data_IF_179193283843
#
_entry.id   IF_179193283843
#
_cell.length_a   1.000
_cell.length_b   1.000
_cell.length_c   1.000
_cell.angle_alpha   90.00
_cell.angle_beta   90.00
_cell.angle_gamma   90.00
#
_symmetry.space_group_name_H-M   'P 1'
#
loop_
_entity.id
_entity.type
_entity.pdbx_description
1 polymer ?
#
# COMPACT_ATOMS: atom_id res chain seq x y z
N UNK A 1 10.15 19.62 -1.59
CA UNK A 1 8.91 20.03 -0.78
C UNK A 1 7.88 20.64 -2.03
N UNK A 2 6.63 20.18 -2.16
CA UNK A 2 5.63 20.43 -3.35
C UNK A 2 4.67 21.34 -2.52
N UNK A 3 4.07 22.16 -2.95
CA UNK A 3 3.22 23.41 -2.57
C UNK A 3 2.12 22.80 -2.35
N UNK A 4 1.17 22.68 -1.57
CA UNK A 4 -0.35 22.27 -1.52
C UNK A 4 -1.17 22.83 -2.29
N UNK A 5 -1.52 21.52 -3.26
CA UNK A 5 -2.80 22.31 -4.02
C UNK A 5 -4.27 21.85 -4.02
N UNK A 6 -5.03 22.00 -4.30
CA UNK A 6 -6.53 21.46 -4.66
C UNK A 6 -6.23 21.02 -5.37
N UNK A 7 -7.09 19.87 -6.05
CA UNK A 7 -7.16 18.65 -6.70
C UNK A 7 -8.03 18.33 -6.96
N UNK A 8 -8.63 18.06 -8.03
CA UNK A 8 -10.09 17.05 -8.24
C UNK A 8 -9.77 15.54 -8.58
N UNK A 9 -10.26 14.13 -7.76
CA UNK A 9 -9.73 13.35 -7.89
C UNK A 9 -10.20 12.59 -9.19
N UNK A 10 -10.04 11.78 -10.33
CA UNK A 10 -10.27 11.80 -11.61
C UNK A 10 -11.85 10.25 -10.92
N UNK A 11 -11.01 9.56 -9.95
CA UNK A 11 -12.29 8.92 -9.79
C UNK A 11 -13.14 8.89 -9.31
N UNK A 12 -13.68 9.34 -7.77
CA UNK A 12 -14.74 9.95 -7.18
C UNK A 12 -15.02 11.79 -7.34
N UNK A 13 -14.20 12.40 -8.20
CA UNK A 13 -14.61 13.46 -8.34
C UNK A 13 -14.64 14.77 -6.88
N UNK A 14 -13.99 14.18 -5.95
CA UNK A 14 -14.01 15.30 -5.07
C UNK A 14 -12.70 16.05 -4.93
N UNK A 15 -12.56 16.77 -4.65
CA UNK A 15 -11.54 17.68 -4.27
C UNK A 15 -10.73 17.22 -2.76
N UNK A 16 -9.72 17.71 -3.25
CA UNK A 16 -8.51 17.00 -2.18
C UNK A 16 -7.35 18.06 -2.20
N UNK A 17 -6.39 17.61 -0.68
CA UNK A 17 -5.21 18.44 -1.11
C UNK A 17 -4.25 17.72 -1.40
N UNK A 18 -3.44 17.99 -2.40
CA UNK A 18 -1.99 17.09 -2.46
C UNK A 18 -1.00 18.12 -2.67
N UNK A 19 0.18 17.79 -2.04
CA UNK A 19 1.30 18.44 -1.51
C UNK A 19 1.79 18.27 -0.22
N UNK A 20 2.59 19.12 -0.08
CA UNK A 20 3.86 19.01 1.21
C UNK A 20 4.02 20.29 1.58
N UNK A 21 4.10 20.69 2.88
CA UNK A 21 5.07 21.94 3.06
C UNK A 21 5.78 22.28 3.88
N UNK A 22 6.22 21.39 4.55
CA UNK A 22 7.55 21.25 5.39
C UNK A 22 8.04 19.79 5.74
N UNK A 23 9.14 19.67 5.33
CA UNK A 23 9.94 18.16 5.98
C UNK A 23 9.39 17.68 6.60
N UNK A 24 8.64 17.73 7.79
CA UNK A 24 8.48 17.30 8.94
C UNK A 24 6.81 16.89 8.63
N UNK A 25 6.15 17.17 7.38
CA UNK A 25 4.76 17.02 6.98
C UNK A 25 4.88 16.10 5.85
N UNK A 26 5.15 15.08 5.94
CA UNK A 26 5.37 14.34 4.45
C UNK A 26 4.14 13.95 3.66
N UNK A 27 3.72 14.23 2.47
CA UNK A 27 2.40 13.82 1.96
C UNK A 27 2.37 12.52 1.71
N UNK A 28 0.80 12.56 2.49
CA UNK A 28 0.49 11.19 2.38
C UNK A 28 0.45 10.24 1.36
N UNK A 29 0.75 10.49 0.14
CA UNK A 29 0.85 9.77 -0.54
C UNK A 29 2.54 8.98 -0.38
N UNK A 30 3.04 9.03 0.26
CA UNK A 30 4.43 8.27 0.20
C UNK A 30 4.36 7.24 1.83
N UNK A 31 3.06 7.10 2.44
CA UNK A 31 2.91 6.26 3.38
C UNK A 31 2.36 5.18 2.76
N UNK A 32 2.07 5.30 1.24
CA UNK A 32 1.55 3.94 0.54
C UNK A 32 2.73 3.26 -0.33
N UNK A 33 2.83 2.18 0.12
CA UNK A 33 4.39 0.72 -1.08
C UNK A 33 3.84 1.58 -2.83
N UNK A 34 5.05 1.65 -3.09
CA UNK A 34 5.34 2.51 -4.40
C UNK A 34 5.29 0.69 -5.38
N UNK A 35 4.00 0.12 -5.38
CA UNK A 35 3.63 -0.45 -6.46
C UNK A 35 2.90 -0.08 -7.24
N UNK A 36 2.18 1.53 -7.40
CA UNK A 36 2.21 1.85 -8.89
C UNK A 36 3.08 2.09 -9.25
N UNK A 37 3.48 1.67 -10.64
CA UNK A 37 3.99 2.46 -11.72
C UNK A 37 2.85 3.71 -11.98
N UNK A 38 3.32 4.94 -12.19
CA UNK A 38 1.98 6.46 -12.03
C UNK A 38 2.01 6.12 -13.89
N UNK A 39 2.98 6.00 -14.54
CA UNK A 39 3.21 5.82 -16.05
C UNK A 39 1.64 5.34 -17.22
N UNK A 40 1.25 4.34 -16.08
CA UNK A 40 0.01 4.11 -16.88
C UNK A 40 -1.11 4.12 -16.00
N UNK A 41 -1.38 5.30 -15.06
CA UNK A 41 -2.26 5.02 -14.24
C UNK A 41 -3.28 7.05 -14.82
N UNK A 42 -4.31 6.74 -13.33
CA UNK A 42 -5.07 7.76 -13.50
C UNK A 42 -4.61 9.16 -13.20
N UNK A 43 -4.62 10.39 -13.81
CA UNK A 43 -4.19 11.80 -13.61
C UNK A 43 -3.80 12.61 -12.25
N UNK A 44 -4.98 11.85 -11.36
CA UNK A 44 -4.90 12.62 -9.68
C UNK A 44 -5.91 11.74 -9.44
N UNK A 45 -5.40 10.84 -7.84
CA UNK A 45 -6.27 10.10 -7.38
C UNK A 45 -6.88 10.53 -5.71
N UNK A 46 -7.44 10.78 -5.04
CA UNK A 46 -7.62 11.41 -3.56
C UNK A 46 -7.08 10.48 -2.89
N UNK A 47 -6.93 10.42 -1.69
CA UNK A 47 -6.44 9.42 -0.55
C UNK A 47 -7.14 7.94 -0.28
N UNK A 48 -8.64 8.40 -0.66
CA UNK A 48 -9.60 6.88 -0.22
C UNK A 48 -9.11 6.46 -1.98
N UNK A 49 -9.69 7.05 -2.61
CA UNK A 49 -9.19 6.24 -4.20
C UNK A 49 -7.92 5.81 -4.57
N UNK A 50 -7.12 6.29 -4.34
CA UNK A 50 -5.13 6.15 -3.94
C UNK A 50 -5.45 4.30 -3.26
N UNK A 51 -5.74 4.70 -2.28
CA UNK A 51 -5.72 3.54 -1.32
C UNK A 51 -6.65 2.30 -1.79
N UNK A 52 -8.00 2.35 -2.35
CA UNK A 52 -8.27 1.38 -3.04
C UNK A 52 -7.63 1.05 -4.29
N UNK A 53 -7.54 1.93 -4.84
CA UNK A 53 -6.42 1.62 -5.80
C UNK A 53 -4.95 0.40 -5.62
N UNK A 54 -4.29 0.91 -4.40
CA UNK A 54 -3.22 0.33 -3.88
C UNK A 54 -4.10 -1.10 -3.65
N UNK A 55 -4.73 -0.97 -3.16
CA UNK A 55 -5.30 -2.36 -2.97
C UNK A 55 -5.60 -3.73 -3.89
N UNK A 56 -6.44 -3.01 -5.20
CA UNK A 56 -6.39 -3.86 -6.13
C UNK A 56 -5.37 -4.48 -7.12
N UNK A 57 -3.89 -3.22 -6.79
CA UNK A 57 -3.18 -3.63 -7.57
C UNK A 57 -1.83 -4.51 -6.41
N UNK A 58 -2.07 -4.63 -5.28
CA UNK A 58 -1.39 -5.34 -4.54
C UNK A 58 -2.24 -6.77 -4.19
N UNK A 59 -3.52 -7.11 -4.16
CA UNK A 59 -4.36 -8.07 -4.64
C UNK A 59 -3.83 -8.82 -6.22
N UNK A 60 -4.37 -8.12 -6.85
CA UNK A 60 -3.61 -8.64 -8.38
C UNK A 60 -1.71 -9.24 -8.29
N UNK A 61 -1.58 -8.61 -7.26
CA UNK A 61 0.18 -9.00 -7.38
C UNK A 61 0.49 -10.59 -6.23
N UNK A 62 -0.40 -10.12 -5.48
CA UNK A 62 -1.00 -11.53 -4.17
C UNK A 62 -1.16 -12.86 -4.61
N UNK A 63 -2.30 -12.65 -5.88
CA UNK A 63 -2.80 -13.73 -7.02
C UNK A 63 -1.85 -14.45 -7.89
N UNK A 64 -0.50 -13.69 -8.48
CA UNK A 64 0.24 -14.12 -8.83
C UNK A 64 1.49 -14.72 -8.03
N UNK A 65 1.47 -14.66 -6.93
CA UNK A 65 2.80 -15.22 -5.88
C UNK A 65 2.03 -16.70 -5.50
N UNK A 66 3.17 -17.29 -5.55
CA UNK A 66 3.19 -19.04 -4.78
C UNK A 66 3.95 -18.99 -4.03
N UNK A 67 4.43 -19.91 -2.97
CA UNK A 67 5.57 -20.30 -1.91
C UNK A 67 6.61 -20.18 -2.31
N UNK A 68 6.80 -20.88 -3.47
CA UNK A 68 8.58 -20.51 -4.40
C UNK A 68 8.68 -19.40 -4.58
N UNK A 69 7.90 -18.41 -5.26
CA UNK A 69 8.01 -17.31 -5.73
C UNK A 69 8.00 -15.99 -4.53
N UNK A 70 7.10 -16.54 -3.52
CA UNK A 70 7.32 -15.45 -2.05
C UNK A 70 8.58 -15.33 -1.85
N UNK A 71 9.71 -16.11 -1.46
CA UNK A 71 11.04 -16.16 -1.49
C UNK A 71 11.78 -15.03 -2.55
N UNK A 72 11.04 -14.45 -3.53
CA UNK A 72 11.86 -13.55 -4.34
C UNK A 72 10.95 -12.48 -4.54
N UNK A 73 9.89 -12.41 -3.98
CA UNK A 73 8.88 -11.58 -4.05
C UNK A 73 9.55 -9.93 -4.81
N UNK A 74 8.71 -8.99 -5.04
CA UNK A 74 9.23 -7.77 -4.82
C UNK A 74 8.53 -6.66 -3.94
N UNK A 75 8.02 -7.15 -3.68
CA UNK A 75 7.81 -6.41 -1.92
C UNK A 75 9.09 -6.24 -0.58
N UNK A 76 10.05 -7.52 -0.94
CA UNK A 76 10.66 -7.33 -0.02
C UNK A 76 12.36 -6.14 -0.34
N UNK A 77 12.15 -5.42 -1.69
CA UNK A 77 12.98 -4.74 -2.46
C UNK A 77 12.59 -3.56 -2.30
N UNK A 78 11.18 -2.91 -2.19
CA UNK A 78 10.68 -1.81 -1.72
C UNK A 78 11.17 -1.18 -0.13
N UNK A 79 10.99 0.22 -0.40
CA UNK A 79 11.29 1.02 0.74
C UNK A 79 10.08 0.46 1.80
N UNK A 80 10.82 0.19 3.08
CA UNK A 80 10.22 0.21 3.88
C UNK A 80 9.08 1.24 5.14
N UNK A 81 7.86 1.25 4.59
CA UNK A 81 7.08 2.10 5.50
C UNK A 81 7.10 1.37 7.04
N UNK A 82 7.36 2.96 7.48
CA UNK A 82 7.00 2.83 9.16
C UNK A 82 5.64 2.85 9.57
N UNK A 83 4.66 3.58 8.89
CA UNK A 83 3.58 3.21 8.43
C UNK A 83 2.55 1.91 7.92
N UNK A 84 1.80 1.51 9.38
CA UNK A 84 1.03 0.07 8.46
C UNK A 84 -0.07 0.67 8.30
N UNK A 85 -0.70 0.61 6.77
CA UNK A 85 -1.72 1.21 6.45
C UNK A 85 -3.21 -0.07 6.87
N UNK A 86 -4.34 0.25 7.24
CA UNK A 86 -5.28 -1.09 7.17
C UNK A 86 -6.02 -0.99 6.14
N UNK A 87 -6.71 -2.77 6.02
CA UNK A 87 -6.98 -2.84 4.70
C UNK A 87 -5.57 -2.96 3.66
N UNK A 88 -4.21 -2.84 3.91
CA UNK A 88 -3.35 -3.25 2.93
C UNK A 88 -2.66 -4.56 4.13
N UNK A 89 -2.00 -3.80 5.18
CA UNK A 89 -0.91 -4.39 5.87
C UNK A 89 -2.07 -5.40 6.94
N UNK A 90 -2.80 -5.03 7.33
CA UNK A 90 -3.40 -5.24 8.42
C UNK A 90 -5.19 -4.99 8.75
N UNK A 91 -6.30 -5.45 9.08
CA UNK A 91 -7.58 -5.01 9.55
C UNK A 91 -7.71 -5.41 11.33
N UNK A 92 -8.60 -5.28 11.61
CA UNK A 92 -8.98 -5.07 12.75
C UNK A 92 -10.15 -5.91 13.01
N UNK A 93 -9.69 -7.46 13.19
CA UNK A 93 -11.02 -8.59 13.91
C UNK A 93 -10.90 -8.68 15.56
N UNK A 94 -12.55 -8.61 15.76
CA UNK A 94 -12.74 -8.65 16.91
C UNK A 94 -11.51 -8.30 18.18
N UNK A 95 -10.91 -6.97 17.99
CA UNK A 95 -10.18 -6.01 18.28
C UNK A 95 -8.59 -6.91 18.54
N UNK A 96 -8.53 -7.13 17.52
CA UNK A 96 -7.04 -7.87 17.78
C UNK A 96 -6.53 -7.52 15.68
N UNK A 97 -5.70 -7.21 15.87
CA UNK A 97 -4.62 -6.88 14.30
C UNK A 97 -4.47 -8.38 13.57
N UNK A 98 -5.69 -8.05 12.73
CA UNK A 98 -4.68 -9.64 11.48
C UNK A 98 -4.29 -8.76 10.29
N UNK A 99 -2.85 -9.04 10.12
CA UNK A 99 -2.04 -8.81 8.91
C UNK A 99 -2.13 -9.69 7.81
N UNK A 100 -2.34 -8.55 6.98
CA UNK A 100 -2.63 -9.21 4.92
C UNK A 100 -1.43 -10.12 4.67
N UNK A 101 -1.47 -10.45 3.54
CA UNK A 101 -0.22 -11.05 2.80
C UNK A 101 0.62 -10.44 2.50
N UNK A 102 0.25 -8.78 2.31
CA UNK A 102 0.86 -7.93 1.57
C UNK A 102 2.42 -7.46 2.94
N UNK A 103 1.88 -7.58 4.32
CA UNK A 103 3.12 -7.47 5.37
C UNK A 103 3.54 -8.52 5.22
N UNK A 104 3.08 -9.95 5.30
CA UNK A 104 4.23 -10.87 4.92
C UNK A 104 5.46 -10.93 4.13
N UNK A 105 4.92 -10.41 2.93
CA UNK A 105 5.70 -10.63 1.82
C UNK A 105 6.73 -8.78 1.48
N UNK A 106 6.57 -7.84 2.77
CA UNK A 106 7.57 -6.84 2.81
C UNK A 106 8.42 -7.49 3.93
N UNK A 107 8.01 -8.80 5.23
CA UNK A 107 9.04 -9.15 6.15
C UNK A 107 9.77 -9.84 4.65
N UNK A 108 9.46 -10.51 4.13
CA UNK A 108 10.26 -11.72 3.36
C UNK A 108 10.75 -12.80 3.36
N UNK A 109 10.58 -13.74 4.52
CA UNK A 109 10.50 -15.15 5.05
C UNK A 109 8.48 -15.27 5.53
N UNK A 110 9.07 -16.84 5.44
CA UNK A 110 8.06 -17.87 6.49
C UNK A 110 8.78 -17.23 7.98
N UNK A 111 7.78 -17.11 9.05
CA UNK A 111 7.76 -16.77 10.14
C UNK A 111 7.50 -18.84 11.26
N UNK A 112 6.83 -19.29 10.49
CA UNK A 112 6.59 -20.85 10.85
C UNK A 112 5.69 -20.90 11.68
N UNK A 113 4.77 -19.88 11.78
CA UNK A 113 3.63 -19.76 12.91
C UNK A 113 2.08 -20.08 12.17
N UNK A 114 2.04 -21.12 10.86
CA UNK A 114 1.11 -21.10 10.50
C UNK A 114 -0.26 -19.62 10.23
N UNK A 115 0.25 -18.48 9.73
CA UNK A 115 -0.27 -17.26 9.76
C UNK A 115 -1.58 -17.20 8.46
N UNK A 116 -2.38 -17.28 9.17
CA UNK A 116 -3.81 -17.05 8.24
C UNK A 116 -3.78 -16.08 6.95
N UNK A 117 -3.15 -15.38 6.79
CA UNK A 117 -2.54 -14.88 5.55
C UNK A 117 -0.84 -15.17 5.27
N UNK A 118 -0.62 -16.12 5.04
CA UNK A 118 0.52 -16.62 4.89
C UNK A 118 1.07 -16.93 3.10
N UNK A 119 1.63 -16.30 2.77
CA UNK A 119 2.38 -15.79 1.15
C UNK A 119 3.17 -17.04 1.11
N UNK A 120 3.88 -17.76 2.13
CA UNK A 120 4.91 -18.87 2.35
C UNK A 120 4.57 -19.95 2.31
#
# INVERSE_FOLDING_TARGET
MSPIKIKVCSGCQSSFSCGDVSAENKCWCNDFPPIFNLSEGPDCLCPVCFKEACMDKIDAYIETITPKKALKNKAISLPKTEKLIEDIDYYIENGNYVFKSWFHLKRGSCCGNECRHCPY
#
